data_IF_540660037432
#
_entry.id   IF_540660037432
#
_cell.length_a   1.000
_cell.length_b   1.000
_cell.length_c   1.000
_cell.angle_alpha   90.00
_cell.angle_beta   90.00
_cell.angle_gamma   90.00
#
_symmetry.space_group_name_H-M   'P 1'
#
loop_
_entity.id
_entity.type
_entity.pdbx_description
1 polymer ?
2 non-polymer ?
3 non-polymer ?
4 non-polymer ?
5 non-polymer ?
6 water ?
#
# COMPACT_ATOMS: atom_id res chain seq x y z
N UNK A 1 14.27 -18.65 -27.69
CA UNK A 1 14.59 -17.55 -28.66
C UNK A 1 14.77 -16.19 -27.95
N UNK A 2 13.94 -15.91 -26.94
CA UNK A 2 13.97 -14.62 -26.23
C UNK A 2 15.04 -14.54 -25.16
N UNK A 3 15.23 -15.63 -24.40
CA UNK A 3 16.22 -15.72 -23.30
C UNK A 3 17.54 -16.44 -23.70
N UNK A 4 17.67 -16.81 -24.98
CA UNK A 4 18.86 -17.46 -25.52
C UNK A 4 19.80 -16.43 -26.13
N UNK A 5 21.08 -16.48 -25.78
CA UNK A 5 22.06 -15.51 -26.29
C UNK A 5 22.56 -15.87 -27.69
N UNK A 6 22.49 -14.91 -28.61
CA UNK A 6 23.05 -15.08 -29.93
C UNK A 6 24.44 -14.46 -30.01
N UNK A 7 24.61 -13.29 -29.42
CA UNK A 7 25.92 -12.61 -29.34
C UNK A 7 26.00 -11.70 -28.13
N UNK A 8 27.20 -11.55 -27.59
CA UNK A 8 27.46 -10.64 -26.50
C UNK A 8 28.75 -9.93 -26.76
N UNK A 9 28.80 -8.61 -26.57
CA UNK A 9 30.06 -7.90 -26.73
C UNK A 9 30.14 -6.62 -25.91
N UNK A 10 31.36 -6.12 -25.80
CA UNK A 10 31.64 -4.89 -25.10
C UNK A 10 31.67 -3.76 -26.12
N UNK A 11 30.97 -2.67 -25.80
CA UNK A 11 30.86 -1.49 -26.65
C UNK A 11 31.27 -0.22 -25.90
N UNK A 12 31.35 0.91 -26.61
CA UNK A 12 31.35 2.23 -25.98
C UNK A 12 32.51 2.26 -24.98
N UNK A 13 33.70 1.95 -25.49
CA UNK A 13 34.91 1.90 -24.66
C UNK A 13 34.94 0.77 -23.65
N UNK A 14 34.15 -0.26 -23.95
CA UNK A 14 33.90 -1.39 -23.04
C UNK A 14 33.12 -0.99 -21.76
N UNK A 15 32.50 0.20 -21.79
CA UNK A 15 31.67 0.68 -20.69
C UNK A 15 30.21 0.14 -20.80
N UNK A 16 29.92 -0.63 -21.84
CA UNK A 16 28.55 -1.17 -22.05
C UNK A 16 28.65 -2.62 -22.54
N UNK A 17 27.72 -3.48 -22.19
CA UNK A 17 27.67 -4.82 -22.79
C UNK A 17 26.38 -4.90 -23.55
N UNK A 18 26.48 -5.29 -24.82
CA UNK A 18 25.30 -5.51 -25.64
C UNK A 18 25.09 -7.02 -25.80
N UNK A 19 23.84 -7.44 -25.60
CA UNK A 19 23.38 -8.81 -25.80
C UNK A 19 22.35 -8.76 -26.91
N UNK A 20 22.64 -9.44 -27.99
CA UNK A 20 21.66 -9.69 -29.04
C UNK A 20 21.09 -11.08 -28.76
N UNK A 21 19.78 -11.18 -28.61
CA UNK A 21 19.07 -12.45 -28.30
C UNK A 21 18.62 -13.16 -29.58
N UNK A 22 18.14 -14.41 -29.45
CA UNK A 22 17.74 -15.17 -30.65
C UNK A 22 16.41 -14.69 -31.25
N UNK A 23 15.67 -13.85 -30.52
CA UNK A 23 14.49 -13.18 -31.09
C UNK A 23 14.84 -11.92 -31.91
N UNK A 24 16.12 -11.54 -31.98
CA UNK A 24 16.59 -10.33 -32.71
C UNK A 24 16.60 -9.03 -31.84
N UNK A 25 15.92 -9.04 -30.69
CA UNK A 25 15.99 -7.90 -29.76
C UNK A 25 17.39 -7.75 -29.19
N UNK A 26 17.76 -6.52 -28.84
CA UNK A 26 19.07 -6.21 -28.30
C UNK A 26 18.83 -5.63 -26.93
N UNK A 27 19.73 -5.90 -25.98
CA UNK A 27 19.67 -5.31 -24.65
C UNK A 27 21.02 -4.78 -24.33
N UNK A 28 21.05 -3.71 -23.53
CA UNK A 28 22.28 -3.02 -23.19
C UNK A 28 22.41 -2.99 -21.65
N UNK A 29 23.65 -3.17 -21.17
CA UNK A 29 23.94 -3.32 -19.75
C UNK A 29 25.20 -2.54 -19.42
N UNK A 30 25.09 -1.53 -18.55
CA UNK A 30 26.27 -0.81 -18.19
C UNK A 30 27.27 -1.71 -17.47
N UNK A 31 28.53 -1.53 -17.78
CA UNK A 31 29.62 -2.26 -17.20
C UNK A 31 29.67 -2.13 -15.68
N UNK A 32 29.50 -0.92 -15.17
CA UNK A 32 29.51 -0.64 -13.71
C UNK A 32 28.38 -1.39 -13.00
N UNK A 33 27.21 -1.46 -13.63
CA UNK A 33 26.09 -2.22 -13.10
C UNK A 33 26.42 -3.73 -13.09
N UNK A 34 27.14 -4.22 -14.09
CA UNK A 34 27.49 -5.65 -14.12
C UNK A 34 28.46 -5.93 -12.98
N UNK A 35 29.49 -5.12 -12.86
CA UNK A 35 30.44 -5.30 -11.81
C UNK A 35 29.80 -5.18 -10.43
N UNK A 36 28.88 -4.23 -10.30
CA UNK A 36 28.24 -3.95 -8.99
C UNK A 36 27.44 -5.18 -8.56
N UNK A 37 26.88 -5.89 -9.55
CA UNK A 37 26.01 -7.02 -9.31
C UNK A 37 26.59 -8.39 -9.65
N UNK A 38 27.91 -8.52 -9.52
CA UNK A 38 28.55 -9.81 -9.69
C UNK A 38 27.98 -10.81 -8.68
N UNK A 39 27.46 -11.94 -9.14
CA UNK A 39 26.92 -12.92 -8.20
C UNK A 39 27.94 -13.85 -7.54
N UNK A 40 29.23 -13.58 -7.69
CA UNK A 40 30.24 -14.47 -7.12
C UNK A 40 30.18 -14.41 -5.57
N UNK A 41 30.74 -15.40 -4.89
CA UNK A 41 30.67 -15.48 -3.44
C UNK A 41 31.47 -14.37 -2.71
N UNK A 42 32.39 -13.70 -3.40
CA UNK A 42 33.06 -12.51 -2.79
C UNK A 42 32.16 -11.28 -2.76
N UNK A 43 31.38 -11.10 -3.83
CA UNK A 43 30.57 -9.91 -4.03
C UNK A 43 29.11 -10.01 -3.56
N UNK A 44 28.66 -11.23 -3.28
CA UNK A 44 27.26 -11.52 -3.06
C UNK A 44 27.03 -12.68 -2.06
N UNK A 45 26.29 -12.39 -1.01
CA UNK A 45 25.99 -13.36 0.05
C UNK A 45 24.71 -14.08 -0.31
N UNK A 46 24.89 -15.31 -0.79
CA UNK A 46 23.81 -16.13 -1.30
C UNK A 46 22.73 -16.49 -0.31
N UNK A 47 23.12 -16.87 0.91
CA UNK A 47 22.17 -17.18 1.99
C UNK A 47 21.27 -15.98 2.30
N UNK A 48 21.80 -14.76 2.20
CA UNK A 48 21.01 -13.54 2.44
C UNK A 48 20.41 -12.92 1.17
N UNK A 49 20.73 -13.47 0.00
CA UNK A 49 20.48 -12.80 -1.28
C UNK A 49 20.78 -11.28 -1.20
N UNK A 50 22.02 -10.95 -0.82
CA UNK A 50 22.45 -9.56 -0.65
C UNK A 50 23.86 -9.31 -1.17
N UNK A 51 24.11 -8.04 -1.47
CA UNK A 51 25.40 -7.61 -1.98
C UNK A 51 26.39 -7.45 -0.83
N UNK A 52 27.51 -8.14 -0.90
CA UNK A 52 28.63 -7.88 0.00
C UNK A 52 29.55 -6.81 -0.56
N UNK A 53 29.59 -6.70 -1.88
CA UNK A 53 30.40 -5.66 -2.53
C UNK A 53 30.13 -4.26 -1.95
N UNK A 54 31.19 -3.58 -1.52
CA UNK A 54 31.10 -2.21 -1.07
C UNK A 54 31.19 -1.22 -2.22
N UNK A 55 30.56 -0.06 -2.03
CA UNK A 55 30.57 1.00 -3.04
C UNK A 55 32.03 1.39 -3.21
N UNK A 56 32.77 1.32 -2.10
CA UNK A 56 34.18 1.64 -2.05
C UNK A 56 35.01 0.75 -2.97
N UNK A 57 34.56 -0.47 -3.25
CA UNK A 57 35.29 -1.41 -4.11
C UNK A 57 34.98 -1.19 -5.58
N UNK A 58 33.97 -0.38 -5.85
CA UNK A 58 33.47 -0.16 -7.19
C UNK A 58 34.15 1.01 -7.89
N UNK A 59 34.78 0.71 -9.02
CA UNK A 59 35.28 1.72 -9.93
C UNK A 59 34.14 2.11 -10.85
N UNK A 60 33.67 3.35 -10.73
CA UNK A 60 32.51 3.82 -11.51
C UNK A 60 32.83 4.09 -12.99
N UNK A 61 34.13 4.14 -13.31
CA UNK A 61 34.60 4.28 -14.71
C UNK A 61 34.99 2.94 -15.34
N UNK A 62 34.74 1.84 -14.63
CA UNK A 62 35.15 0.51 -15.05
C UNK A 62 34.67 0.17 -16.48
N UNK A 63 35.53 -0.54 -17.18
CA UNK A 63 35.16 -1.16 -18.46
C UNK A 63 35.34 -2.65 -18.37
N UNK A 64 34.61 -3.38 -19.22
CA UNK A 64 34.81 -4.84 -19.38
C UNK A 64 36.19 -5.12 -20.02
N UNK A 65 36.99 -6.03 -19.43
CA UNK A 65 38.28 -6.35 -20.05
C UNK A 65 38.18 -7.46 -21.10
N UNK A 66 37.68 -8.63 -20.69
CA UNK A 66 37.38 -9.67 -21.64
C UNK A 66 35.96 -10.14 -21.47
N UNK A 67 35.41 -10.69 -22.55
CA UNK A 67 34.12 -11.37 -22.47
C UNK A 67 34.03 -12.57 -23.45
N UNK A 68 33.46 -13.67 -22.96
CA UNK A 68 33.02 -14.77 -23.80
C UNK A 68 31.60 -15.15 -23.35
N UNK A 69 30.90 -15.89 -24.19
CA UNK A 69 29.53 -16.28 -23.88
C UNK A 69 29.17 -17.60 -24.52
N UNK A 70 28.12 -18.21 -24.03
CA UNK A 70 27.50 -19.29 -24.76
C UNK A 70 26.03 -18.91 -24.84
N UNK A 71 25.14 -19.88 -25.06
CA UNK A 71 23.72 -19.56 -25.20
C UNK A 71 23.00 -19.16 -23.90
N UNK A 72 23.51 -19.64 -22.75
CA UNK A 72 22.86 -19.43 -21.45
C UNK A 72 23.60 -18.50 -20.44
N UNK A 73 24.81 -18.03 -20.77
CA UNK A 73 25.71 -17.31 -19.85
C UNK A 73 26.73 -16.40 -20.56
N UNK A 74 27.14 -15.32 -19.88
CA UNK A 74 28.28 -14.51 -20.29
C UNK A 74 29.33 -14.64 -19.22
N UNK A 75 30.59 -14.62 -19.64
CA UNK A 75 31.70 -14.79 -18.73
C UNK A 75 32.62 -13.59 -18.91
N UNK A 76 32.87 -12.86 -17.83
CA UNK A 76 33.56 -11.58 -17.91
C UNK A 76 34.74 -11.52 -17.01
N UNK A 77 35.84 -10.99 -17.56
CA UNK A 77 37.01 -10.58 -16.81
C UNK A 77 37.04 -9.07 -16.72
N UNK A 78 37.49 -8.59 -15.56
CA UNK A 78 37.58 -7.17 -15.26
C UNK A 78 39.05 -6.71 -15.19
N UNK A 79 39.32 -5.43 -15.40
CA UNK A 79 40.73 -4.99 -15.41
C UNK A 79 41.59 -5.35 -14.19
N UNK A 80 40.97 -5.51 -13.01
CA UNK A 80 41.73 -5.90 -11.81
C UNK A 80 41.86 -7.42 -11.63
N UNK A 81 41.37 -8.16 -12.63
CA UNK A 81 41.39 -9.63 -12.70
C UNK A 81 40.21 -10.30 -11.98
N UNK A 82 39.30 -9.53 -11.40
CA UNK A 82 38.08 -10.12 -10.88
C UNK A 82 37.32 -10.78 -12.05
N UNK A 83 36.52 -11.81 -11.75
CA UNK A 83 35.86 -12.61 -12.77
C UNK A 83 34.38 -12.79 -12.45
N UNK A 84 33.52 -12.62 -13.45
CA UNK A 84 32.07 -12.62 -13.22
C UNK A 84 31.31 -13.45 -14.26
N UNK A 85 30.35 -14.24 -13.80
CA UNK A 85 29.47 -15.01 -14.68
C UNK A 85 28.04 -14.60 -14.46
N UNK A 86 27.31 -14.39 -15.54
CA UNK A 86 25.90 -14.01 -15.46
C UNK A 86 25.01 -14.91 -16.30
N UNK A 87 23.81 -15.18 -15.83
CA UNK A 87 22.86 -16.06 -16.53
C UNK A 87 21.92 -15.28 -17.44
N UNK A 88 21.55 -15.87 -18.56
CA UNK A 88 20.79 -15.19 -19.60
C UNK A 88 19.46 -14.71 -19.11
N UNK A 89 18.74 -15.59 -18.45
CA UNK A 89 17.38 -15.29 -17.98
C UNK A 89 17.41 -14.20 -16.93
N UNK A 90 18.37 -14.28 -16.00
CA UNK A 90 18.65 -13.21 -15.02
C UNK A 90 18.86 -11.86 -15.70
N UNK A 91 19.71 -11.83 -16.73
CA UNK A 91 20.01 -10.60 -17.46
C UNK A 91 18.78 -10.05 -18.17
N UNK A 92 18.04 -10.94 -18.82
CA UNK A 92 16.88 -10.55 -19.62
C UNK A 92 15.79 -9.91 -18.75
N UNK A 93 15.50 -10.51 -17.61
CA UNK A 93 14.55 -9.98 -16.65
C UNK A 93 14.88 -8.52 -16.28
N UNK A 94 16.17 -8.23 -16.09
CA UNK A 94 16.63 -6.94 -15.57
C UNK A 94 17.01 -5.95 -16.68
N UNK A 95 16.59 -6.26 -17.91
CA UNK A 95 16.80 -5.43 -19.11
C UNK A 95 16.33 -3.98 -18.87
N UNK A 96 17.15 -3.02 -19.27
CA UNK A 96 16.89 -1.60 -18.98
C UNK A 96 15.91 -0.88 -19.90
N UNK A 97 15.31 -1.58 -20.87
CA UNK A 97 14.30 -0.93 -21.71
C UNK A 97 13.09 -0.50 -20.89
N UNK A 98 12.38 0.52 -21.35
CA UNK A 98 11.20 1.01 -20.64
C UNK A 98 10.21 -0.13 -20.44
N UNK A 99 9.95 -0.92 -21.48
CA UNK A 99 8.95 -2.03 -21.42
C UNK A 99 9.32 -3.11 -20.43
N UNK A 100 10.58 -3.50 -20.43
CA UNK A 100 11.04 -4.55 -19.50
C UNK A 100 11.01 -4.06 -18.04
N UNK A 101 11.43 -2.82 -17.82
CA UNK A 101 11.45 -2.28 -16.45
C UNK A 101 10.02 -2.19 -15.86
N UNK A 102 9.06 -1.71 -16.65
CA UNK A 102 7.68 -1.57 -16.19
C UNK A 102 7.03 -2.93 -15.95
N UNK A 103 7.32 -3.89 -16.81
CA UNK A 103 6.78 -5.23 -16.63
C UNK A 103 7.16 -5.77 -15.26
N UNK A 104 8.44 -5.64 -14.93
CA UNK A 104 8.97 -6.12 -13.67
C UNK A 104 8.39 -5.32 -12.49
N UNK A 105 8.31 -3.99 -12.61
CA UNK A 105 7.63 -3.17 -11.58
C UNK A 105 6.19 -3.63 -11.29
N UNK A 106 5.44 -3.92 -12.33
CA UNK A 106 4.08 -4.45 -12.16
C UNK A 106 4.03 -5.76 -11.41
N UNK A 107 5.03 -6.59 -11.63
CA UNK A 107 5.11 -7.86 -10.92
C UNK A 107 5.44 -7.60 -9.49
N UNK A 108 6.29 -6.63 -9.22
CA UNK A 108 6.74 -6.41 -7.85
C UNK A 108 5.67 -5.75 -6.98
N UNK A 109 4.95 -4.79 -7.55
CA UNK A 109 4.11 -3.87 -6.78
C UNK A 109 2.61 -3.89 -7.07
N UNK A 110 2.15 -4.72 -8.00
CA UNK A 110 0.72 -4.87 -8.32
C UNK A 110 -0.01 -3.53 -8.41
N UNK A 111 0.46 -2.64 -9.28
CA UNK A 111 -0.03 -1.27 -9.26
C UNK A 111 -1.48 -1.07 -9.71
N UNK A 112 -2.09 -2.08 -10.34
CA UNK A 112 -3.39 -1.86 -10.97
C UNK A 112 -4.54 -1.64 -9.97
N UNK A 113 -5.38 -0.64 -10.25
CA UNK A 113 -6.52 -0.27 -9.40
C UNK A 113 -7.82 -0.28 -10.21
N UNK A 114 -8.90 -0.76 -9.62
CA UNK A 114 -10.20 -0.60 -10.21
C UNK A 114 -10.96 0.43 -9.42
N UNK A 115 -11.17 1.59 -10.04
CA UNK A 115 -11.85 2.69 -9.39
C UNK A 115 -13.34 2.39 -9.35
N UNK A 116 -14.02 2.86 -8.30
CA UNK A 116 -15.46 2.62 -8.19
C UNK A 116 -16.22 3.77 -7.49
N UNK A 117 -17.54 3.73 -7.71
CA UNK A 117 -18.50 4.56 -7.00
C UNK A 117 -19.61 3.71 -6.39
N UNK A 118 -20.82 4.25 -6.41
CA UNK A 118 -21.96 3.57 -5.81
C UNK A 118 -22.28 2.22 -6.46
N UNK A 119 -21.79 2.00 -7.68
CA UNK A 119 -21.99 0.71 -8.39
C UNK A 119 -21.19 -0.48 -7.83
N UNK A 120 -20.38 -0.23 -6.81
CA UNK A 120 -19.56 -1.28 -6.26
C UNK A 120 -20.27 -2.63 -6.04
N UNK A 121 -19.67 -3.67 -6.62
CA UNK A 121 -19.93 -5.06 -6.24
C UNK A 121 -18.94 -5.34 -5.15
N UNK A 122 -19.40 -5.38 -3.91
CA UNK A 122 -18.51 -5.59 -2.80
C UNK A 122 -17.84 -6.98 -2.84
N UNK A 123 -16.51 -7.03 -3.13
CA UNK A 123 -15.84 -8.33 -3.18
C UNK A 123 -15.95 -9.05 -1.85
N UNK A 124 -16.39 -10.30 -1.92
CA UNK A 124 -16.69 -11.08 -0.74
C UNK A 124 -16.06 -12.46 -0.84
N UNK A 125 -15.43 -12.93 0.24
CA UNK A 125 -14.91 -14.30 0.35
C UNK A 125 -15.27 -14.87 1.70
N UNK A 126 -15.12 -16.20 1.83
CA UNK A 126 -15.30 -16.85 3.13
C UNK A 126 -14.05 -16.67 3.98
N UNK A 127 -14.25 -16.55 5.30
CA UNK A 127 -13.19 -16.28 6.26
C UNK A 127 -12.29 -17.50 6.50
N UNK A 128 -12.88 -18.64 6.86
CA UNK A 128 -12.07 -19.86 7.11
C UNK A 128 -11.30 -20.31 5.88
N UNK A 129 -11.90 -20.13 4.70
CA UNK A 129 -11.24 -20.44 3.45
C UNK A 129 -9.99 -19.64 3.21
N UNK A 130 -10.03 -18.37 3.59
CA UNK A 130 -8.91 -17.46 3.43
C UNK A 130 -7.80 -17.90 4.39
N UNK A 131 -8.19 -18.33 5.59
CA UNK A 131 -7.22 -18.86 6.56
C UNK A 131 -6.61 -20.18 6.10
N UNK A 132 -7.47 -21.05 5.58
CA UNK A 132 -7.06 -22.39 5.22
C UNK A 132 -6.33 -22.48 3.89
N UNK A 133 -6.70 -21.70 2.88
CA UNK A 133 -6.24 -21.92 1.49
C UNK A 133 -5.50 -20.78 0.83
N UNK A 134 -4.32 -21.08 0.28
CA UNK A 134 -3.51 -20.08 -0.36
C UNK A 134 -4.22 -19.44 -1.55
N UNK A 135 -5.01 -20.23 -2.29
CA UNK A 135 -5.76 -19.71 -3.44
C UNK A 135 -6.73 -18.59 -3.00
N UNK A 136 -7.44 -18.80 -1.89
CA UNK A 136 -8.36 -17.80 -1.37
C UNK A 136 -7.66 -16.56 -0.76
N UNK A 137 -6.63 -16.83 0.05
CA UNK A 137 -5.80 -15.78 0.64
C UNK A 137 -5.14 -14.91 -0.44
N UNK A 138 -4.81 -15.51 -1.57
CA UNK A 138 -4.26 -14.76 -2.66
C UNK A 138 -5.32 -13.86 -3.28
N UNK A 139 -6.49 -14.43 -3.49
CA UNK A 139 -7.62 -13.71 -4.03
C UNK A 139 -7.97 -12.56 -3.07
N UNK A 140 -7.80 -12.81 -1.78
CA UNK A 140 -8.11 -11.82 -0.76
C UNK A 140 -7.18 -10.65 -0.91
N UNK A 141 -5.88 -10.89 -0.81
CA UNK A 141 -4.95 -9.77 -0.81
C UNK A 141 -4.86 -9.03 -2.15
N UNK A 142 -4.95 -9.75 -3.26
CA UNK A 142 -4.83 -9.11 -4.59
C UNK A 142 -6.07 -8.27 -4.84
N UNK A 143 -7.22 -8.71 -4.36
CA UNK A 143 -8.44 -7.91 -4.48
C UNK A 143 -8.42 -6.68 -3.55
N UNK A 144 -7.98 -6.88 -2.32
CA UNK A 144 -7.69 -5.77 -1.41
C UNK A 144 -6.85 -4.68 -2.10
N UNK A 145 -5.81 -5.08 -2.81
CA UNK A 145 -4.90 -4.14 -3.45
C UNK A 145 -5.58 -3.46 -4.63
N UNK A 146 -6.24 -4.27 -5.45
CA UNK A 146 -6.84 -3.78 -6.67
C UNK A 146 -8.07 -2.90 -6.39
N UNK A 147 -8.98 -3.40 -5.57
CA UNK A 147 -10.27 -2.76 -5.37
C UNK A 147 -10.24 -1.78 -4.18
N UNK A 148 -9.47 -2.10 -3.14
CA UNK A 148 -9.33 -1.27 -1.98
C UNK A 148 -10.11 -1.88 -0.83
N UNK A 149 -10.93 -2.89 -1.10
CA UNK A 149 -11.73 -3.50 -0.05
C UNK A 149 -12.17 -4.92 -0.40
N UNK A 150 -12.25 -5.75 0.64
CA UNK A 150 -12.76 -7.11 0.55
C UNK A 150 -13.51 -7.36 1.84
N UNK A 151 -14.67 -7.99 1.73
CA UNK A 151 -15.43 -8.40 2.90
C UNK A 151 -15.32 -9.90 3.09
N UNK A 152 -15.02 -10.34 4.29
CA UNK A 152 -14.95 -11.78 4.54
C UNK A 152 -16.16 -12.15 5.39
N UNK A 153 -16.90 -13.19 4.99
CA UNK A 153 -18.09 -13.63 5.72
C UNK A 153 -17.82 -14.93 6.47
N UNK A 154 -18.71 -15.29 7.40
CA UNK A 154 -18.59 -16.55 8.14
C UNK A 154 -17.49 -16.62 9.18
N UNK A 155 -17.13 -15.49 9.76
CA UNK A 155 -16.25 -15.54 10.90
C UNK A 155 -17.12 -15.72 12.15
N UNK A 156 -16.48 -15.86 13.30
CA UNK A 156 -17.22 -16.02 14.54
C UNK A 156 -17.79 -14.68 14.96
N UNK A 157 -18.60 -14.71 16.01
CA UNK A 157 -19.12 -13.50 16.63
C UNK A 157 -18.39 -13.27 17.94
N UNK A 158 -17.06 -13.41 17.90
CA UNK A 158 -16.22 -13.46 19.10
C UNK A 158 -14.93 -12.70 18.84
N UNK A 159 -14.34 -12.11 19.89
CA UNK A 159 -13.03 -11.49 19.72
C UNK A 159 -11.96 -12.47 19.24
N UNK A 160 -10.90 -11.95 18.65
CA UNK A 160 -9.78 -12.77 18.22
C UNK A 160 -9.73 -13.13 16.75
N UNK A 161 -10.72 -12.72 15.96
CA UNK A 161 -10.75 -13.12 14.54
C UNK A 161 -9.79 -12.29 13.69
N UNK A 162 -9.74 -10.98 13.93
CA UNK A 162 -8.81 -10.13 13.20
C UNK A 162 -7.34 -10.54 13.44
N UNK A 163 -7.07 -11.06 14.65
CA UNK A 163 -5.73 -11.58 15.00
C UNK A 163 -5.34 -12.71 14.09
N UNK A 164 -6.31 -13.57 13.79
CA UNK A 164 -6.05 -14.71 12.92
C UNK A 164 -5.60 -14.24 11.53
N UNK A 165 -6.21 -13.15 11.06
CA UNK A 165 -5.89 -12.58 9.75
C UNK A 165 -4.57 -11.88 9.80
N UNK A 166 -4.28 -11.25 10.92
CA UNK A 166 -2.96 -10.68 11.12
C UNK A 166 -1.88 -11.76 11.05
N UNK A 167 -2.11 -12.91 11.67
CA UNK A 167 -1.15 -14.01 11.60
C UNK A 167 -1.09 -14.48 10.15
N UNK A 168 -2.24 -14.55 9.46
CA UNK A 168 -2.24 -14.97 8.06
C UNK A 168 -1.46 -13.99 7.19
N UNK A 169 -1.57 -12.70 7.45
CA UNK A 169 -0.79 -11.73 6.68
C UNK A 169 0.68 -11.86 7.12
N UNK A 170 0.90 -11.84 8.42
CA UNK A 170 2.23 -11.89 8.99
C UNK A 170 2.22 -11.40 10.41
N UNK A 171 1.93 -10.11 10.58
CA UNK A 171 1.68 -9.52 11.90
C UNK A 171 0.97 -8.18 11.69
N UNK A 172 0.30 -7.76 12.77
CA UNK A 172 -0.47 -6.52 12.78
C UNK A 172 0.42 -5.36 13.22
N UNK A 173 -0.10 -4.15 13.08
CA UNK A 173 0.64 -2.93 13.31
C UNK A 173 0.20 -2.36 14.64
N UNK A 174 1.09 -2.46 15.63
CA UNK A 174 0.83 -1.97 16.98
C UNK A 174 0.65 -0.47 16.97
N UNK A 175 -0.42 0.02 17.60
CA UNK A 175 -0.57 1.47 17.80
C UNK A 175 -0.87 1.74 19.24
N UNK A 176 -1.07 3.00 19.58
CA UNK A 176 -1.41 3.41 20.93
C UNK A 176 -2.78 2.93 21.36
N UNK A 177 -3.57 2.42 20.43
CA UNK A 177 -4.88 1.89 20.77
C UNK A 177 -4.85 0.39 20.90
N UNK A 178 -3.66 -0.22 20.89
CA UNK A 178 -3.52 -1.65 21.13
C UNK A 178 -3.13 -2.40 19.88
N UNK A 179 -2.83 -3.68 20.01
CA UNK A 179 -2.67 -4.56 18.85
C UNK A 179 -3.97 -4.71 18.09
N UNK A 180 -5.06 -4.83 18.85
CA UNK A 180 -6.42 -4.82 18.36
C UNK A 180 -7.19 -3.93 19.32
N UNK A 181 -8.37 -3.49 18.92
CA UNK A 181 -9.10 -2.50 19.69
C UNK A 181 -10.57 -2.72 19.51
N UNK A 182 -11.35 -2.24 20.47
CA UNK A 182 -12.76 -2.55 20.55
C UNK A 182 -13.56 -1.29 20.25
N UNK A 183 -14.36 -1.30 19.18
CA UNK A 183 -15.19 -0.14 18.78
C UNK A 183 -16.58 -0.33 19.34
N UNK A 184 -16.86 0.42 20.39
CA UNK A 184 -18.13 0.32 21.11
C UNK A 184 -18.24 1.61 21.91
N UNK A 185 -19.43 1.92 22.43
CA UNK A 185 -19.67 3.16 23.20
C UNK A 185 -18.96 3.09 24.55
N UNK A 186 -18.22 4.13 24.93
CA UNK A 186 -17.38 4.07 26.13
C UNK A 186 -17.49 5.34 26.98
N UNK A 187 -17.73 5.14 28.27
CA UNK A 187 -17.67 6.22 29.26
C UNK A 187 -16.31 6.89 29.18
N UNK A 188 -16.30 8.22 29.24
CA UNK A 188 -15.09 9.01 29.08
C UNK A 188 -14.31 8.59 27.85
N UNK A 189 -15.00 8.50 26.72
CA UNK A 189 -14.37 8.04 25.49
C UNK A 189 -13.11 8.83 25.18
N UNK A 190 -11.99 8.15 24.97
CA UNK A 190 -10.78 8.81 24.48
C UNK A 190 -10.80 9.08 22.96
N UNK A 191 -11.92 8.77 22.30
CA UNK A 191 -11.97 8.85 20.84
C UNK A 191 -13.40 8.82 20.32
N UNK A 192 -13.72 9.66 19.32
CA UNK A 192 -15.12 9.75 18.86
C UNK A 192 -15.64 8.44 18.28
N UNK A 193 -14.74 7.58 17.84
CA UNK A 193 -15.13 6.25 17.37
C UNK A 193 -15.82 5.44 18.48
N UNK A 194 -15.43 5.72 19.73
CA UNK A 194 -15.96 5.05 20.89
C UNK A 194 -17.20 5.79 21.53
N UNK A 195 -18.15 6.16 20.68
CA UNK A 195 -19.39 6.78 21.09
C UNK A 195 -20.39 6.30 20.07
N UNK A 196 -21.66 6.70 20.22
CA UNK A 196 -22.71 6.34 19.28
C UNK A 196 -22.89 7.34 18.10
N UNK A 197 -22.04 8.35 18.05
CA UNK A 197 -22.16 9.41 17.08
C UNK A 197 -21.83 8.92 15.69
N UNK A 198 -22.20 9.76 14.71
CA UNK A 198 -21.95 9.51 13.31
C UNK A 198 -20.49 9.84 13.09
N UNK A 199 -19.83 9.03 12.28
CA UNK A 199 -18.51 9.33 11.80
C UNK A 199 -18.66 9.59 10.32
N UNK A 200 -18.29 10.78 9.89
CA UNK A 200 -18.26 11.10 8.47
C UNK A 200 -17.03 10.46 7.87
N UNK A 201 -16.91 10.52 6.55
CA UNK A 201 -15.78 9.93 5.87
C UNK A 201 -14.46 10.44 6.42
N UNK A 202 -13.60 9.48 6.75
CA UNK A 202 -12.26 9.74 7.23
C UNK A 202 -11.34 8.59 6.86
N UNK A 203 -10.05 8.81 6.99
CA UNK A 203 -9.09 7.73 7.04
C UNK A 203 -8.71 7.64 8.48
N UNK A 204 -8.19 6.49 8.91
CA UNK A 204 -7.79 6.28 10.30
C UNK A 204 -6.34 6.65 10.50
N UNK A 205 -6.10 7.29 11.65
CA UNK A 205 -4.80 7.65 12.18
C UNK A 205 -3.93 8.61 11.37
N UNK A 206 -4.52 9.69 10.79
CA UNK A 206 -3.64 10.71 10.22
C UNK A 206 -2.74 11.41 11.25
N UNK A 207 -3.09 11.32 12.53
CA UNK A 207 -2.21 11.81 13.61
C UNK A 207 -0.82 11.15 13.58
N UNK A 208 -0.67 10.02 12.88
CA UNK A 208 0.66 9.41 12.66
C UNK A 208 1.24 9.78 11.29
N UNK A 209 2.53 10.07 11.24
CA UNK A 209 3.20 10.32 9.97
C UNK A 209 3.16 9.11 9.03
N UNK A 210 3.05 7.90 9.56
CA UNK A 210 2.79 6.72 8.71
C UNK A 210 1.45 6.03 9.05
N UNK A 211 0.34 6.58 8.55
CA UNK A 211 -0.95 5.94 8.85
C UNK A 211 -1.03 4.45 8.45
N UNK A 212 -1.82 3.66 9.19
CA UNK A 212 -2.04 2.29 8.81
C UNK A 212 -2.43 2.16 7.31
N UNK A 213 -1.78 1.22 6.63
CA UNK A 213 -2.10 0.95 5.26
C UNK A 213 -3.42 0.18 5.15
N UNK A 214 -3.58 -0.85 5.98
CA UNK A 214 -4.73 -1.72 5.86
C UNK A 214 -5.46 -1.75 7.16
N UNK A 215 -6.79 -1.72 7.09
CA UNK A 215 -7.61 -1.76 8.28
C UNK A 215 -8.48 -2.99 8.23
N UNK A 216 -8.64 -3.62 9.38
CA UNK A 216 -9.54 -4.75 9.55
C UNK A 216 -10.57 -4.37 10.60
N UNK A 217 -11.84 -4.60 10.30
CA UNK A 217 -12.94 -4.34 11.22
C UNK A 217 -13.85 -5.56 11.17
N UNK A 218 -14.11 -6.11 12.34
CA UNK A 218 -14.86 -7.34 12.45
C UNK A 218 -16.06 -7.06 13.33
N UNK A 219 -17.24 -7.39 12.80
CA UNK A 219 -18.47 -7.13 13.53
C UNK A 219 -18.81 -8.29 14.47
N UNK A 220 -18.81 -8.00 15.76
CA UNK A 220 -19.16 -8.96 16.80
C UNK A 220 -20.65 -8.78 17.16
N UNK A 221 -21.07 -7.53 17.32
CA UNK A 221 -22.44 -7.18 17.67
C UNK A 221 -22.88 -5.95 16.85
N UNK A 222 -24.08 -6.03 16.28
CA UNK A 222 -24.64 -4.95 15.45
C UNK A 222 -25.96 -4.47 16.02
N UNK A 223 -26.20 -3.17 15.89
CA UNK A 223 -27.44 -2.58 16.41
C UNK A 223 -28.44 -2.47 15.25
N UNK A 224 -29.73 -2.46 15.58
CA UNK A 224 -30.71 -2.15 14.54
C UNK A 224 -31.06 -0.67 14.56
N UNK A 225 -30.53 0.09 15.53
CA UNK A 225 -30.91 1.49 15.66
C UNK A 225 -30.12 2.39 14.73
N UNK A 226 -29.17 1.80 13.99
CA UNK A 226 -28.33 2.50 13.05
C UNK A 226 -27.06 1.70 12.76
N UNK A 227 -25.94 2.43 12.64
CA UNK A 227 -24.62 1.82 12.53
C UNK A 227 -24.21 1.33 11.16
N UNK A 228 -24.89 1.82 10.12
CA UNK A 228 -24.58 1.39 8.77
C UNK A 228 -23.18 1.86 8.42
N UNK A 229 -22.47 1.08 7.60
CA UNK A 229 -21.15 1.46 7.16
C UNK A 229 -21.28 2.23 5.88
N UNK A 230 -20.35 3.14 5.65
CA UNK A 230 -20.24 3.83 4.38
C UNK A 230 -18.78 3.82 3.96
N UNK A 231 -18.53 3.62 2.66
CA UNK A 231 -17.17 3.76 2.12
C UNK A 231 -17.22 4.60 0.86
N UNK A 232 -16.05 5.09 0.48
CA UNK A 232 -15.85 5.91 -0.71
C UNK A 232 -14.43 5.64 -1.22
N UNK A 233 -14.21 5.67 -2.53
CA UNK A 233 -12.90 5.43 -3.12
C UNK A 233 -12.22 6.78 -3.29
N UNK A 234 -11.28 7.06 -2.40
CA UNK A 234 -10.68 8.37 -2.36
C UNK A 234 -9.95 8.73 -3.64
N UNK A 235 -9.37 7.74 -4.31
CA UNK A 235 -8.61 8.05 -5.52
C UNK A 235 -9.57 8.50 -6.58
N UNK A 236 -10.72 7.87 -6.62
CA UNK A 236 -11.76 8.24 -7.59
C UNK A 236 -12.29 9.63 -7.30
N UNK A 237 -12.53 9.90 -6.02
CA UNK A 237 -13.01 11.22 -5.63
C UNK A 237 -12.00 12.31 -5.95
N UNK A 238 -10.72 12.02 -5.76
CA UNK A 238 -9.69 13.00 -6.02
C UNK A 238 -9.63 13.33 -7.50
N UNK A 239 -9.84 12.30 -8.31
CA UNK A 239 -9.80 12.47 -9.74
C UNK A 239 -10.95 13.42 -10.19
N UNK A 240 -12.15 13.22 -9.66
CA UNK A 240 -13.28 14.09 -9.94
C UNK A 240 -13.01 15.53 -9.48
N UNK A 241 -12.43 15.66 -8.30
CA UNK A 241 -12.13 16.98 -7.76
C UNK A 241 -11.17 17.77 -8.63
N UNK A 242 -10.11 17.13 -9.10
CA UNK A 242 -9.15 17.79 -9.99
C UNK A 242 -9.78 18.30 -11.26
N UNK A 243 -10.75 17.56 -11.75
CA UNK A 243 -11.51 17.90 -12.94
C UNK A 243 -12.51 19.02 -12.64
N UNK A 244 -13.32 18.86 -11.59
CA UNK A 244 -14.31 19.87 -11.19
C UNK A 244 -13.76 21.16 -10.58
N UNK A 245 -12.74 21.06 -9.73
CA UNK A 245 -12.25 22.21 -8.97
C UNK A 245 -10.73 22.15 -8.84
N UNK A 246 -10.03 22.52 -9.91
CA UNK A 246 -8.60 22.35 -9.86
C UNK A 246 -8.03 23.11 -8.71
N UNK A 247 -8.60 24.27 -8.40
CA UNK A 247 -8.02 25.08 -7.35
C UNK A 247 -8.19 24.43 -5.98
N UNK A 248 -9.30 23.74 -5.74
CA UNK A 248 -9.51 23.00 -4.51
C UNK A 248 -8.53 21.81 -4.39
N UNK A 249 -8.29 21.16 -5.51
CA UNK A 249 -7.32 20.07 -5.60
C UNK A 249 -5.92 20.59 -5.29
N UNK A 250 -5.54 21.69 -5.93
CA UNK A 250 -4.22 22.27 -5.68
C UNK A 250 -3.98 22.59 -4.20
N UNK A 251 -5.00 23.14 -3.54
CA UNK A 251 -4.93 23.54 -2.13
C UNK A 251 -4.83 22.33 -1.21
N UNK A 252 -5.73 21.38 -1.41
CA UNK A 252 -5.73 20.16 -0.62
C UNK A 252 -4.50 19.27 -0.85
N UNK A 253 -3.93 19.32 -2.05
CA UNK A 253 -2.72 18.58 -2.33
C UNK A 253 -1.42 19.32 -2.04
N UNK A 254 -1.48 20.57 -1.51
CA UNK A 254 -0.25 21.31 -1.12
C UNK A 254 -0.19 21.92 0.32
N UNK A 255 -1.30 21.90 1.04
CA UNK A 255 -1.38 22.54 2.33
C UNK A 255 -1.13 21.52 3.40
N UNK A 256 -0.14 21.75 4.26
CA UNK A 256 0.06 20.89 5.42
C UNK A 256 -0.94 21.24 6.54
N UNK A 257 -1.73 20.23 6.91
CA UNK A 257 -2.73 20.28 7.96
C UNK A 257 -2.20 19.52 9.19
N UNK A 258 -2.40 20.10 10.39
CA UNK A 258 -1.89 19.51 11.62
C UNK A 258 -2.92 18.58 12.19
N UNK A 259 -2.52 17.39 12.64
CA UNK A 259 -3.44 16.44 13.29
C UNK A 259 -2.89 16.16 14.67
N UNK A 260 -3.76 15.77 15.60
CA UNK A 260 -3.39 15.62 16.99
C UNK A 260 -4.11 14.48 17.66
N UNK A 261 -3.52 13.93 18.70
CA UNK A 261 -4.20 12.90 19.50
C UNK A 261 -3.48 12.82 20.84
N UNK A 262 -4.17 13.24 21.91
CA UNK A 262 -3.59 13.24 23.25
C UNK A 262 -4.53 12.40 24.09
N UNK A 263 -4.00 11.46 24.86
CA UNK A 263 -4.85 10.55 25.64
C UNK A 263 -4.09 9.41 26.31
N UNK A 264 -4.84 8.41 26.74
CA UNK A 264 -4.29 7.20 27.34
C UNK A 264 -5.08 6.02 26.82
N UNK A 265 -4.41 5.03 26.25
CA UNK A 265 -5.09 3.76 25.92
C UNK A 265 -4.06 2.66 26.14
N UNK A 266 -3.49 2.07 25.09
CA UNK A 266 -2.46 1.04 25.29
C UNK A 266 -1.38 1.62 26.20
N UNK A 267 -1.26 2.93 26.18
CA UNK A 267 -0.19 3.59 26.82
C UNK A 267 -0.54 5.07 26.78
N UNK A 268 0.23 5.94 27.44
CA UNK A 268 -0.09 7.38 27.40
C UNK A 268 0.58 8.03 26.21
N UNK A 269 -0.12 8.98 25.62
CA UNK A 269 0.30 9.53 24.35
C UNK A 269 -0.08 10.98 24.13
N UNK A 270 0.81 11.66 23.41
CA UNK A 270 0.61 13.01 22.92
C UNK A 270 1.16 12.97 21.50
N UNK A 271 0.29 12.80 20.52
CA UNK A 271 0.69 12.56 19.12
C UNK A 271 0.35 13.78 18.26
N UNK A 272 1.30 14.18 17.39
CA UNK A 272 1.16 15.32 16.50
C UNK A 272 1.76 15.01 15.12
N UNK A 273 1.08 15.41 14.05
CA UNK A 273 1.61 15.23 12.71
C UNK A 273 1.19 16.37 11.82
N UNK A 274 1.84 16.44 10.67
CA UNK A 274 1.45 17.30 9.55
C UNK A 274 1.33 16.40 8.33
N UNK A 275 0.25 16.54 7.56
CA UNK A 275 0.04 15.82 6.32
C UNK A 275 -0.72 16.72 5.35
N UNK A 276 -0.48 16.52 4.06
CA UNK A 276 -1.34 17.08 3.05
C UNK A 276 -2.52 16.12 2.91
N UNK A 277 -3.75 16.64 2.93
CA UNK A 277 -4.94 15.78 2.83
C UNK A 277 -4.87 14.93 1.57
N UNK A 278 -4.56 15.53 0.43
CA UNK A 278 -4.34 14.74 -0.76
C UNK A 278 -2.84 14.65 -0.95
N UNK A 279 -2.29 13.46 -0.71
CA UNK A 279 -0.82 13.29 -0.84
C UNK A 279 -0.45 12.78 -2.24
N UNK A 280 0.43 13.48 -2.93
CA UNK A 280 0.85 13.08 -4.27
C UNK A 280 2.25 12.49 -4.28
N UNK A 281 2.53 11.61 -5.24
CA UNK A 281 3.92 11.19 -5.51
C UNK A 281 4.62 12.25 -6.38
N UNK A 282 5.85 11.96 -6.81
CA UNK A 282 6.65 12.92 -7.61
C UNK A 282 6.11 13.10 -9.02
N UNK A 283 5.29 12.15 -9.48
CA UNK A 283 4.63 12.33 -10.77
C UNK A 283 3.24 12.94 -10.66
N UNK A 284 2.87 13.40 -9.47
CA UNK A 284 1.57 14.05 -9.28
C UNK A 284 0.38 13.11 -9.13
N UNK A 285 0.63 11.82 -8.96
CA UNK A 285 -0.44 10.85 -8.81
C UNK A 285 -0.82 10.70 -7.34
N UNK A 286 -2.10 10.57 -7.06
CA UNK A 286 -2.50 10.47 -5.69
C UNK A 286 -2.10 9.13 -5.18
N UNK A 287 -1.36 9.11 -4.08
CA UNK A 287 -0.95 7.86 -3.44
C UNK A 287 -1.46 7.69 -2.01
N UNK A 288 -1.88 8.78 -1.34
CA UNK A 288 -2.59 8.65 -0.04
C UNK A 288 -3.46 9.86 0.30
N UNK A 289 -4.55 9.56 1.01
CA UNK A 289 -5.44 10.54 1.62
C UNK A 289 -5.22 10.50 3.11
N UNK A 290 -5.05 11.68 3.70
CA UNK A 290 -4.79 11.84 5.11
C UNK A 290 -5.81 12.81 5.68
N UNK A 291 -6.91 12.27 6.18
CA UNK A 291 -7.97 13.11 6.65
C UNK A 291 -8.94 12.42 7.61
N UNK A 292 -8.86 12.77 8.89
CA UNK A 292 -9.91 12.48 9.87
C UNK A 292 -10.31 13.82 10.51
N UNK A 293 -11.58 14.22 10.35
CA UNK A 293 -12.01 15.54 10.86
C UNK A 293 -12.01 15.61 12.37
N UNK A 294 -12.08 14.46 13.02
CA UNK A 294 -12.06 14.42 14.47
C UNK A 294 -10.70 14.87 15.01
N UNK A 295 -9.64 14.41 14.37
CA UNK A 295 -8.28 14.57 14.90
C UNK A 295 -7.52 15.66 14.21
N UNK A 296 -8.16 16.35 13.30
CA UNK A 296 -7.58 17.57 12.75
C UNK A 296 -7.43 18.57 13.92
N UNK A 297 -6.24 19.13 14.09
CA UNK A 297 -5.96 20.01 15.23
C UNK A 297 -6.72 21.38 15.16
N UNK A 298 -6.85 22.02 16.31
CA UNK A 298 -7.28 23.42 16.39
C UNK A 298 -6.13 24.32 15.90
N UNK A 299 -4.92 23.86 16.15
CA UNK A 299 -3.74 24.46 15.55
C UNK A 299 -3.79 24.27 14.02
N UNK A 300 -3.56 25.36 13.27
CA UNK A 300 -3.53 25.30 11.81
C UNK A 300 -2.46 26.23 11.28
N UNK A 301 -1.35 25.63 10.80
CA UNK A 301 -0.08 26.32 10.49
C UNK A 301 -0.11 26.88 9.09
N UNK A 302 -1.02 27.83 8.84
CA UNK A 302 -1.06 28.52 7.55
C UNK A 302 -1.32 30.01 7.78
N UNK A 303 -0.92 30.86 6.81
CA UNK A 303 -1.16 32.31 6.91
C UNK A 303 -2.63 32.58 6.92
N UNK A 304 -3.00 33.72 7.49
CA UNK A 304 -4.42 33.99 7.75
C UNK A 304 -5.26 33.95 6.47
N UNK A 305 -4.66 34.42 5.36
CA UNK A 305 -5.39 34.55 4.08
C UNK A 305 -5.67 33.22 3.38
N UNK A 306 -4.95 32.17 3.77
CA UNK A 306 -5.18 30.82 3.23
C UNK A 306 -6.24 29.99 3.96
N UNK A 307 -6.65 30.46 5.14
CA UNK A 307 -7.53 29.68 5.99
C UNK A 307 -8.88 29.43 5.34
N UNK A 308 -9.60 30.49 4.96
CA UNK A 308 -10.95 30.30 4.47
C UNK A 308 -11.03 29.51 3.14
N UNK A 309 -10.13 29.80 2.19
CA UNK A 309 -10.08 28.96 0.99
C UNK A 309 -9.76 27.49 1.29
N UNK A 310 -8.92 27.20 2.28
CA UNK A 310 -8.70 25.81 2.66
C UNK A 310 -10.02 25.17 3.03
N UNK A 311 -10.80 25.85 3.85
CA UNK A 311 -12.08 25.30 4.28
C UNK A 311 -13.04 25.17 3.11
N UNK A 312 -13.03 26.15 2.21
CA UNK A 312 -13.91 26.04 1.04
C UNK A 312 -13.48 24.80 0.21
N UNK A 313 -12.17 24.53 0.15
CA UNK A 313 -11.64 23.33 -0.57
C UNK A 313 -12.04 22.04 0.11
N UNK A 314 -11.74 21.93 1.39
CA UNK A 314 -12.14 20.74 2.16
C UNK A 314 -13.62 20.40 1.95
N UNK A 315 -14.45 21.45 1.92
CA UNK A 315 -15.90 21.33 1.81
C UNK A 315 -16.29 20.73 0.49
N UNK A 316 -15.72 21.24 -0.61
CA UNK A 316 -15.97 20.65 -1.95
C UNK A 316 -15.64 19.14 -2.01
N UNK A 317 -14.51 18.81 -1.40
CA UNK A 317 -14.03 17.43 -1.31
C UNK A 317 -15.03 16.54 -0.56
N UNK A 318 -15.42 16.95 0.65
CA UNK A 318 -16.39 16.20 1.45
C UNK A 318 -17.74 16.10 0.73
N UNK A 319 -18.11 17.17 0.04
CA UNK A 319 -19.36 17.14 -0.70
C UNK A 319 -19.29 16.07 -1.80
N UNK A 320 -18.14 15.97 -2.48
CA UNK A 320 -17.94 14.92 -3.49
C UNK A 320 -18.04 13.54 -2.93
N UNK A 321 -17.42 13.33 -1.76
CA UNK A 321 -17.51 12.02 -1.07
C UNK A 321 -18.93 11.62 -0.73
N UNK A 322 -19.75 12.58 -0.33
CA UNK A 322 -21.16 12.32 0.04
C UNK A 322 -22.11 12.17 -1.13
N UNK A 323 -21.65 12.49 -2.34
CA UNK A 323 -22.47 12.36 -3.52
C UNK A 323 -22.97 10.93 -3.73
N UNK A 324 -24.23 10.79 -4.07
CA UNK A 324 -24.83 9.46 -4.24
C UNK A 324 -24.10 8.62 -5.32
N UNK A 325 -23.38 9.26 -6.24
CA UNK A 325 -22.57 8.53 -7.24
C UNK A 325 -21.23 7.95 -6.73
N UNK A 326 -20.76 8.40 -5.57
CA UNK A 326 -19.45 8.01 -5.08
C UNK A 326 -19.54 7.02 -3.94
N UNK A 327 -20.48 7.20 -3.04
CA UNK A 327 -20.46 6.38 -1.85
C UNK A 327 -21.25 5.11 -2.00
N UNK A 328 -20.75 4.09 -1.32
CA UNK A 328 -21.40 2.80 -1.23
C UNK A 328 -21.66 2.59 0.25
N UNK A 329 -22.86 2.14 0.58
CA UNK A 329 -23.26 1.99 1.96
C UNK A 329 -23.76 0.56 2.18
N UNK A 330 -23.49 0.03 3.36
CA UNK A 330 -23.83 -1.34 3.65
C UNK A 330 -23.86 -1.46 5.14
N UNK A 331 -24.42 -2.55 5.64
CA UNK A 331 -24.52 -2.76 7.07
C UNK A 331 -23.87 -4.08 7.38
N UNK A 332 -22.88 -4.04 8.28
CA UNK A 332 -22.16 -5.23 8.68
C UNK A 332 -23.05 -6.07 9.61
N UNK A 333 -22.91 -7.39 9.50
CA UNK A 333 -23.54 -8.34 10.41
C UNK A 333 -22.51 -9.04 11.26
N UNK A 334 -22.92 -9.52 12.44
CA UNK A 334 -22.02 -10.35 13.23
C UNK A 334 -21.43 -11.48 12.39
N UNK A 335 -20.11 -11.61 12.36
CA UNK A 335 -19.44 -12.58 11.51
C UNK A 335 -18.78 -11.95 10.30
N UNK A 336 -19.15 -10.71 9.99
CA UNK A 336 -18.53 -10.01 8.88
C UNK A 336 -17.21 -9.39 9.28
N UNK A 337 -16.25 -9.43 8.37
CA UNK A 337 -14.98 -8.73 8.52
C UNK A 337 -14.73 -7.92 7.25
N UNK A 338 -14.51 -6.62 7.38
CA UNK A 338 -14.06 -5.83 6.23
C UNK A 338 -12.57 -5.47 6.38
N UNK A 339 -11.86 -5.62 5.28
CA UNK A 339 -10.42 -5.39 5.18
C UNK A 339 -10.28 -4.43 4.02
N UNK A 340 -9.66 -3.27 4.28
CA UNK A 340 -9.56 -2.32 3.23
C UNK A 340 -8.29 -1.53 3.25
N UNK A 341 -8.07 -0.81 2.15
CA UNK A 341 -6.96 0.12 1.98
C UNK A 341 -7.32 1.44 2.65
N UNK A 342 -6.70 1.68 3.79
CA UNK A 342 -6.88 2.89 4.59
C UNK A 342 -6.06 4.08 4.07
N UNK A 343 -5.31 3.86 3.00
CA UNK A 343 -4.65 4.97 2.30
C UNK A 343 -5.54 5.52 1.16
N UNK A 344 -6.45 4.71 0.65
CA UNK A 344 -7.26 5.05 -0.51
C UNK A 344 -8.72 5.26 -0.14
N UNK A 345 -9.32 4.33 0.60
CA UNK A 345 -10.73 4.49 0.91
C UNK A 345 -10.94 5.53 2.03
N UNK A 346 -12.10 6.19 2.09
CA UNK A 346 -12.48 6.82 3.35
C UNK A 346 -13.71 6.09 3.83
N UNK A 347 -13.85 5.97 5.13
CA UNK A 347 -14.93 5.18 5.62
C UNK A 347 -15.69 5.89 6.72
N UNK A 348 -16.87 5.39 7.02
CA UNK A 348 -17.75 6.09 7.89
C UNK A 348 -18.83 5.23 8.46
N UNK A 349 -19.60 5.82 9.35
CA UNK A 349 -20.58 5.08 10.11
C UNK A 349 -21.73 6.03 10.49
N UNK A 350 -22.96 5.51 10.39
CA UNK A 350 -24.14 6.25 10.83
C UNK A 350 -24.30 6.17 12.33
N UNK A 351 -24.89 7.21 12.90
CA UNK A 351 -25.16 7.24 14.34
C UNK A 351 -26.09 6.08 14.74
N UNK A 352 -26.08 5.74 16.02
CA UNK A 352 -27.00 4.72 16.51
C UNK A 352 -27.33 5.13 17.93
N UNK A 353 -28.17 4.37 18.61
CA UNK A 353 -28.67 4.80 19.93
C UNK A 353 -27.86 4.13 21.05
N UNK A 354 -27.55 4.94 22.06
CA UNK A 354 -26.91 4.48 23.29
C UNK A 354 -27.89 3.74 24.18
N UNK A 355 -27.37 2.77 24.92
CA UNK A 355 -28.16 2.07 25.91
C UNK A 355 -27.35 1.75 27.14
N UNK A 356 -27.99 1.14 28.12
CA UNK A 356 -27.29 0.69 29.32
C UNK A 356 -26.41 -0.53 29.03
N UNK A 357 -26.77 -1.34 28.05
CA UNK A 357 -25.91 -2.45 27.59
C UNK A 357 -25.30 -2.13 26.22
N UNK A 358 -24.21 -2.84 25.90
CA UNK A 358 -23.51 -2.65 24.64
C UNK A 358 -24.36 -3.25 23.51
N UNK A 359 -24.87 -2.40 22.63
CA UNK A 359 -25.71 -2.87 21.53
C UNK A 359 -24.88 -3.13 20.27
N UNK A 360 -23.65 -2.62 20.29
CA UNK A 360 -22.81 -2.61 19.11
C UNK A 360 -21.33 -2.73 19.47
N UNK A 361 -20.65 -3.68 18.82
CA UNK A 361 -19.26 -4.00 19.10
C UNK A 361 -18.55 -4.46 17.82
N UNK A 362 -17.49 -3.73 17.44
CA UNK A 362 -16.57 -4.18 16.41
C UNK A 362 -15.20 -4.41 17.04
N UNK A 363 -14.40 -5.30 16.46
CA UNK A 363 -13.00 -5.37 16.79
C UNK A 363 -12.18 -5.06 15.54
N UNK A 364 -11.19 -4.19 15.71
CA UNK A 364 -10.37 -3.78 14.61
C UNK A 364 -8.89 -3.97 14.87
N UNK A 365 -8.14 -3.87 13.79
CA UNK A 365 -6.70 -3.85 13.86
C UNK A 365 -6.23 -3.28 12.55
N UNK A 366 -4.93 -3.05 12.47
CA UNK A 366 -4.27 -2.48 11.31
C UNK A 366 -3.11 -3.36 10.89
N UNK A 367 -2.62 -3.11 9.68
CA UNK A 367 -1.40 -3.76 9.19
C UNK A 367 -0.72 -2.85 8.20
N UNK A 368 0.60 -2.99 8.10
CA UNK A 368 1.39 -2.18 7.20
C UNK A 368 1.29 -2.76 5.81
N UNK A 369 1.26 -1.88 4.81
CA UNK A 369 1.15 -2.30 3.40
C UNK A 369 2.35 -3.09 2.94
N UNK A 370 3.52 -2.83 3.49
CA UNK A 370 4.71 -3.60 3.13
C UNK A 370 4.64 -5.06 3.61
N UNK A 371 4.02 -5.26 4.78
CA UNK A 371 3.83 -6.57 5.37
C UNK A 371 2.79 -7.34 4.54
N UNK A 372 1.83 -6.60 3.99
CA UNK A 372 0.73 -7.19 3.22
C UNK A 372 1.18 -7.59 1.83
N UNK A 373 1.95 -6.71 1.21
CA UNK A 373 2.52 -6.94 -0.12
C UNK A 373 3.52 -8.06 -0.11
N UNK A 374 4.28 -8.20 0.97
CA UNK A 374 5.16 -9.35 1.14
C UNK A 374 4.40 -10.67 1.08
N UNK A 375 3.31 -10.78 1.84
CA UNK A 375 2.52 -11.99 1.87
C UNK A 375 1.89 -12.17 0.51
N UNK A 376 1.52 -11.07 -0.15
CA UNK A 376 0.93 -11.15 -1.49
C UNK A 376 1.89 -11.76 -2.50
N UNK A 377 3.12 -11.26 -2.54
CA UNK A 377 4.16 -11.76 -3.44
C UNK A 377 4.48 -13.23 -3.22
N UNK A 378 4.57 -13.65 -1.95
CA UNK A 378 4.81 -15.05 -1.61
C UNK A 378 3.61 -15.91 -2.01
N UNK A 379 2.41 -15.40 -1.78
CA UNK A 379 1.21 -16.17 -2.10
C UNK A 379 1.12 -16.38 -3.59
N UNK A 380 1.42 -15.36 -4.39
CA UNK A 380 1.39 -15.48 -5.85
C UNK A 380 2.35 -16.56 -6.34
N UNK A 381 3.55 -16.60 -5.76
CA UNK A 381 4.56 -17.58 -6.12
C UNK A 381 4.08 -19.01 -5.88
N UNK A 382 3.35 -19.25 -4.77
CA UNK A 382 2.88 -20.60 -4.41
C UNK A 382 1.72 -21.10 -5.27
N UNK A 383 0.91 -20.17 -5.78
CA UNK A 383 -0.29 -20.49 -6.54
C UNK A 383 -0.02 -20.53 -8.04
N UNK A 384 1.12 -19.98 -8.48
CA UNK A 384 1.49 -19.94 -9.89
C UNK A 384 2.76 -20.72 -10.16
X LIG B 1 -13.49 3.87 13.46
X LIG B 1 -14.52 3.59 12.48
X LIG B 1 -16.59 2.56 11.92
X LIG B 1 -17.75 1.89 12.59
X LIG B 1 -12.49 4.52 13.10
X LIG B 1 -13.62 3.40 14.63
X LIG B 1 -14.43 3.96 11.32
X LIG B 1 -18.55 1.36 11.82
X LIG B 1 -15.55 2.87 12.88
X LIG B 1 -17.90 1.92 13.84
X LIG C 1 -8.62 3.34 17.34
X LIG C 1 -7.55 2.59 16.55
X LIG C 1 -10.39 3.22 15.67
X LIG C 1 -10.45 4.79 17.47
X LIG C 1 -8.80 5.12 15.72
X LIG C 1 -9.70 6.17 15.05
X LIG C 1 -8.99 6.92 13.95
X LIG C 1 -8.26 8.14 14.43
X LIG C 1 -9.56 4.11 16.50
X LIG C 1 -8.15 8.45 15.64
X LIG C 1 -6.50 3.43 16.27
X LIG C 1 -7.73 8.81 13.53
X LIG D 1 -12.33 4.74 11.22
X LIG E 1 32.38 -11.09 -7.84
X LIG F 1 32.18 -22.52 -20.57
X LIG F 1 32.88 -21.23 -20.29
X LIG F 1 33.61 -21.28 -18.96
X LIG F 1 34.54 -20.06 -18.76
X LIG F 1 35.37 -20.15 -17.48
X LIG F 1 36.44 -19.06 -17.47
X LIG F 1 37.30 -19.09 -16.20
X LIG F 1 38.27 -17.95 -16.17
#
# INVERSE_FOLDING_TARGET
>A
MACTIQKAEALDGAHLMQILWYDEEESLYPAVWLRDNCPCSDCYLDSAKARKLLVEALDVNIGIKGLIFDRKKVYITWPDEHYSEFQADWLKKRCFSKQARAKLQRELFFPECQYWGSELQLPTLDFEDVLRYDEHAYKWLSTLKKVGIVRLTGASDKPGEVSKLGKRMGFLYLTFYGHTWQVQDKIDANNVAYTTGKLSFHTDYPALHHPPGVQLLHCIKQTVTGGDSEIVDGFNVCQKLKKNNPQAFQILSSTFVDFTDIGVDYCDFSVQSKHKIIELDDKGQVVRINFNNATRDTIFDVPVERVQPFYAALKEFVDLMNSKESKFTFKMNPGDVITFDNWRLLHGRRSYEAGTEISRHLEGAYADWDVVMSRLRILRQRVENGN
>B hetero
1 OGA C1 C2 C4 C5 O1 O2 O2' O3 N1 O4
>C hetero
1 DLT CAF CAE CAA CAH CAJ CAK CAL CAM N3 OAC F26 OAB
>D hetero
1 ZN ZN
>E hetero
1 ZN ZN
>F hetero
1 16D N1 C1 C2 C3 C4 C5 C6 N2
#
